data_IF_461671360217
#
_entry.id   IF_461671360217
#
_cell.length_a   1.000
_cell.length_b   1.000
_cell.length_c   1.000
_cell.angle_alpha   90.00
_cell.angle_beta   90.00
_cell.angle_gamma   90.00
#
_symmetry.space_group_name_H-M   'P 1'
#
loop_
_entity.id
_entity.type
_entity.pdbx_description
1 polymer ?
#
# COMPACT_ATOMS: atom_id res chain seq x y z
N UNK A 1 12.21 31.07 -12.61
CA UNK A 1 11.39 30.49 -11.22
C UNK A 1 10.55 29.24 -11.77
N UNK A 2 10.97 28.04 -11.33
CA UNK A 2 10.34 26.81 -12.00
C UNK A 2 9.63 26.22 -10.67
N UNK A 3 7.60 26.02 -11.02
CA UNK A 3 7.33 25.51 -9.64
C UNK A 3 7.65 24.20 -9.32
N UNK A 4 8.06 24.17 -8.39
CA UNK A 4 8.55 21.97 -7.78
C UNK A 4 6.87 21.70 -8.66
N UNK A 5 6.90 20.83 -9.64
CA UNK A 5 6.03 20.08 -9.63
C UNK A 5 6.00 18.86 -8.97
N UNK A 6 4.64 18.93 -7.96
CA UNK A 6 4.21 18.38 -7.14
C UNK A 6 4.48 16.49 -8.27
N UNK A 7 5.55 15.64 -8.05
CA UNK A 7 5.96 14.41 -8.64
C UNK A 7 4.33 13.52 -8.67
N UNK A 8 4.04 12.93 -9.61
CA UNK A 8 2.63 12.34 -10.07
C UNK A 8 3.13 10.78 -8.93
N UNK A 9 2.31 11.31 -7.82
CA UNK A 9 1.77 9.84 -6.92
C UNK A 9 0.95 8.46 -7.61
N UNK A 10 1.16 7.79 -7.07
CA UNK A 10 0.39 6.51 -7.48
C UNK A 10 -0.88 6.93 -7.74
N UNK A 11 -1.56 6.28 -8.24
CA UNK A 11 -3.50 6.65 -8.33
C UNK A 11 -4.02 6.87 -7.49
N UNK A 12 -4.59 8.24 -7.13
CA UNK A 12 -6.01 8.69 -6.01
C UNK A 12 -6.77 8.07 -6.30
N UNK A 13 -7.59 6.83 -5.73
CA UNK A 13 -9.03 6.25 -5.96
C UNK A 13 -9.89 7.64 -5.75
N UNK A 14 -10.33 7.46 -6.80
CA UNK A 14 -11.51 8.50 -7.24
C UNK A 14 -11.34 9.99 -7.36
N UNK A 15 -9.72 10.31 -8.05
CA UNK A 15 -9.54 11.43 -8.14
C UNK A 15 -9.35 12.51 -6.34
N UNK A 16 -9.58 11.97 -5.46
CA UNK A 16 -9.27 12.62 -4.22
C UNK A 16 -8.02 13.47 -3.90
N UNK A 17 -7.93 14.23 -2.92
CA UNK A 17 -6.09 15.02 -2.92
C UNK A 17 -5.67 14.47 -2.00
N UNK A 18 -6.16 13.86 -0.99
CA UNK A 18 -5.17 12.41 -0.02
C UNK A 18 -5.51 11.34 -0.42
N UNK A 19 -5.21 10.39 0.30
CA UNK A 19 -5.37 8.69 -0.27
C UNK A 19 -6.21 8.84 1.12
N UNK A 20 -7.09 7.96 0.75
CA UNK A 20 -8.03 7.39 1.43
C UNK A 20 -7.62 6.39 2.71
N UNK A 21 -8.54 6.41 3.83
CA UNK A 21 -8.32 5.56 4.83
C UNK A 21 -9.33 4.38 4.80
N UNK A 22 -8.85 3.31 4.67
CA UNK A 22 -9.43 1.51 4.53
C UNK A 22 -9.38 1.19 5.73
N UNK A 23 -10.60 1.36 6.36
CA UNK A 23 -10.80 1.23 7.59
C UNK A 23 -11.52 -0.24 7.79
N UNK A 24 -11.08 -1.52 6.96
CA UNK A 24 -11.60 -2.57 6.58
C UNK A 24 -10.59 -3.85 7.72
N UNK A 25 -11.12 -5.04 7.95
CA UNK A 25 -9.87 -6.15 8.61
C UNK A 25 -9.87 -7.05 7.29
N UNK A 26 -11.26 -7.35 6.63
CA UNK A 26 -11.50 -8.12 5.55
C UNK A 26 -11.63 -7.31 3.69
N UNK A 27 -11.01 -8.02 3.34
CA UNK A 27 -11.40 -7.67 1.86
C UNK A 27 -11.81 -9.03 0.77
N UNK A 28 -12.86 -8.67 0.36
CA UNK A 28 -13.63 -9.38 -0.48
C UNK A 28 -13.43 -9.81 -2.29
N UNK A 29 -13.48 -11.04 -2.68
CA UNK A 29 -13.21 -11.24 -3.49
C UNK A 29 -14.52 -12.13 -4.39
N UNK A 30 -14.46 -12.04 -5.87
CA UNK A 30 -15.66 -11.83 -6.50
C UNK A 30 -15.71 -13.20 -7.18
N UNK A 31 -13.86 -13.69 -7.03
CA UNK A 31 -14.15 -15.54 -7.50
C UNK A 31 -12.90 -15.87 -6.45
N UNK A 32 -12.93 -17.55 -6.04
CA UNK A 32 -12.33 -18.13 -5.66
C UNK A 32 -10.89 -18.02 -5.99
N UNK A 33 -10.67 -17.79 -7.49
CA UNK A 33 -9.36 -18.38 -8.12
C UNK A 33 -8.51 -16.41 -7.38
N UNK A 34 -9.42 -15.81 -7.63
CA UNK A 34 -8.58 -14.56 -6.90
C UNK A 34 -8.05 -14.49 -6.05
N UNK A 35 -9.05 -14.39 -4.94
CA UNK A 35 -8.32 -14.99 -3.58
C UNK A 35 -6.91 -15.78 -3.21
N UNK A 36 -6.93 -17.16 -4.32
CA UNK A 36 -6.15 -18.19 -3.56
C UNK A 36 -5.01 -17.63 -4.66
N UNK A 37 -4.85 -16.53 -5.78
CA UNK A 37 -3.83 -15.91 -6.50
C UNK A 37 -3.50 -15.24 -5.48
N UNK A 38 -4.23 -14.41 -4.71
CA UNK A 38 -3.49 -13.09 -4.15
C UNK A 38 -2.43 -13.94 -2.62
N UNK A 39 -3.47 -14.99 -1.85
CA UNK A 39 -2.82 -15.83 -1.08
C UNK A 39 -1.41 -16.73 -1.24
N UNK A 40 -1.43 -16.62 -2.80
CA UNK A 40 -0.07 -17.47 -3.06
C UNK A 40 0.86 -16.54 -4.14
N UNK A 41 0.52 -15.13 -3.56
CA UNK A 41 1.45 -14.30 -3.65
C UNK A 41 1.36 -13.68 -6.10
N UNK A 42 1.04 -14.64 -6.04
CA UNK A 42 0.82 -14.44 -7.90
C UNK A 42 0.19 -13.37 -8.46
N UNK A 43 -1.09 -12.94 -7.42
CA UNK A 43 -1.73 -11.74 -7.92
C UNK A 43 -0.94 -10.62 -7.30
N UNK A 44 -0.20 -9.63 -8.36
CA UNK A 44 0.52 -8.45 -7.66
C UNK A 44 -0.70 -7.32 -6.94
N UNK A 45 -0.22 -6.77 -6.02
CA UNK A 45 -0.82 -5.79 -5.58
C UNK A 45 -2.40 -5.93 -4.88
N UNK A 46 -2.96 -7.04 -4.85
CA UNK A 46 -3.82 -7.62 -3.78
C UNK A 46 -3.88 -7.60 -2.13
N UNK A 47 -5.41 -7.18 -1.76
CA UNK A 47 -5.14 -7.41 -0.12
C UNK A 47 -6.17 -8.14 0.12
N UNK A 48 -5.48 -9.22 1.24
CA UNK A 48 -6.74 -10.13 1.80
C UNK A 48 -7.10 -9.82 2.85
N UNK A 49 -6.19 -9.46 3.85
CA UNK A 49 -6.37 -9.14 5.47
C UNK A 49 -5.32 -8.32 5.87
N UNK A 50 -6.07 -6.98 6.68
CA UNK A 50 -5.50 -5.71 6.82
C UNK A 50 -3.96 -6.19 7.65
N UNK A 51 -4.01 -7.05 8.55
CA UNK A 51 -2.92 -7.40 9.46
C UNK A 51 -1.57 -7.24 8.18
N UNK A 52 -1.85 -7.84 7.39
CA UNK A 52 -0.85 -7.61 6.29
C UNK A 52 0.00 -7.01 5.32
N UNK A 53 -1.50 -5.56 5.34
CA UNK A 53 -1.47 -4.74 4.86
C UNK A 53 -2.68 -3.83 4.25
N UNK A 54 -2.66 -3.08 4.19
CA UNK A 54 -3.82 -2.24 3.85
C UNK A 54 -3.66 -1.49 2.14
N UNK A 55 -4.44 -0.77 1.72
CA UNK A 55 -4.29 0.17 0.64
C UNK A 55 -4.22 0.99 0.94
N UNK A 56 -3.94 1.50 1.96
CA UNK A 56 -3.43 3.08 2.94
C UNK A 56 -2.07 2.76 3.29
N UNK A 57 -1.95 1.22 3.81
CA UNK A 57 -0.13 1.45 4.17
C UNK A 57 0.57 1.11 3.03
N UNK A 58 0.34 0.49 2.21
CA UNK A 58 0.47 0.81 0.65
C UNK A 58 0.93 1.81 0.06
N UNK A 59 -0.12 2.79 0.22
CA UNK A 59 0.29 4.14 -0.19
C UNK A 59 1.59 4.64 0.23
N UNK A 60 1.31 4.82 1.93
CA UNK A 60 3.01 5.37 2.87
C UNK A 60 3.63 4.68 2.14
N UNK A 61 4.31 2.74 2.13
CA UNK A 61 4.81 2.07 1.72
C UNK A 61 5.90 2.98 0.47
N UNK A 62 4.76 3.03 -0.39
CA UNK A 62 5.52 3.44 -1.60
C UNK A 62 5.68 5.05 -1.49
N UNK A 63 5.75 5.60 -0.69
CA UNK A 63 5.65 6.85 -0.59
C UNK A 63 6.84 7.25 -0.06
N UNK A 64 7.57 6.46 0.93
CA UNK A 64 8.81 6.04 1.74
C UNK A 64 9.85 5.81 0.63
N UNK A 65 9.56 4.43 0.20
CA UNK A 65 10.32 4.17 -0.78
C UNK A 65 10.88 4.85 -2.40
N UNK A 66 9.95 5.84 -2.73
CA UNK A 66 10.03 7.17 -3.48
C UNK A 66 11.24 8.28 -2.51
N UNK A 67 10.65 8.78 -1.54
CA UNK A 67 11.49 9.76 -0.95
C UNK A 67 12.84 9.05 -0.89
N UNK A 68 13.03 8.08 -0.08
CA UNK A 68 14.60 6.91 0.35
C UNK A 68 15.29 6.67 -1.17
N UNK A 69 14.66 6.74 -2.71
CA UNK A 69 14.93 6.07 -3.92
C UNK A 69 15.47 4.43 -3.33
N UNK A 70 14.74 3.96 -3.14
CA UNK A 70 14.38 2.48 -2.41
C UNK A 70 13.69 1.76 -3.51
N UNK A 71 14.33 0.13 -3.43
CA UNK A 71 13.50 -0.84 -3.84
C UNK A 71 12.06 -0.91 -3.43
N UNK A 72 12.10 -0.76 -1.42
CA UNK A 72 10.59 -1.06 -1.67
C UNK A 72 10.53 -0.62 -0.09
N UNK A 73 9.36 -0.43 0.83
CA UNK A 73 9.29 -0.07 2.36
C UNK A 73 8.50 -1.25 2.96
N UNK A 74 8.52 -1.44 4.12
CA UNK A 74 7.38 -1.83 4.61
C UNK A 74 6.98 -0.98 5.99
N UNK A 75 5.79 -0.86 6.00
CA UNK A 75 5.21 -0.25 7.29
C UNK A 75 4.82 -1.23 8.64
N UNK A 76 5.53 -0.86 9.76
CA UNK A 76 5.29 -1.61 10.83
C UNK A 76 4.63 -0.72 11.79
N UNK A 77 3.84 -1.14 13.03
CA UNK A 77 3.14 -0.57 13.95
C UNK A 77 4.03 0.35 14.81
N UNK A 78 4.74 0.15 15.16
CA UNK A 78 5.89 1.09 16.08
C UNK A 78 7.40 1.03 15.27
N UNK A 79 8.31 1.60 15.50
CA UNK A 79 9.96 1.38 15.34
C UNK A 79 10.31 0.47 15.87
N UNK A 80 10.30 0.30 17.48
CA UNK A 80 10.24 -1.23 17.53
C UNK A 80 10.15 -2.39 17.14
N UNK A 81 9.06 -2.83 16.54
CA UNK A 81 8.70 -3.46 15.56
C UNK A 81 9.58 -3.51 14.73
N UNK A 82 9.74 -2.29 13.74
CA UNK A 82 10.65 -2.42 12.91
C UNK A 82 11.85 -3.25 12.60
N UNK A 83 12.57 -3.03 13.90
CA UNK A 83 13.73 -2.72 14.38
C UNK A 83 14.24 -4.79 14.47
N UNK A 84 12.86 -5.25 15.31
CA UNK A 84 13.03 -6.39 15.52
C UNK A 84 12.24 -7.63 14.59
N UNK A 85 11.62 -7.11 13.47
CA UNK A 85 11.26 -7.76 11.94
C UNK A 85 12.57 -8.17 11.89
#
# INVERSE_FOLDING_TARGET
MRRARWTAWAPKEQGAVHYPIHSSVQYGHDKVEDLIAVFQGSAKGGFNYARQGTPTTAALERKITQMEHGHGSIVFATGMAAICA
#
